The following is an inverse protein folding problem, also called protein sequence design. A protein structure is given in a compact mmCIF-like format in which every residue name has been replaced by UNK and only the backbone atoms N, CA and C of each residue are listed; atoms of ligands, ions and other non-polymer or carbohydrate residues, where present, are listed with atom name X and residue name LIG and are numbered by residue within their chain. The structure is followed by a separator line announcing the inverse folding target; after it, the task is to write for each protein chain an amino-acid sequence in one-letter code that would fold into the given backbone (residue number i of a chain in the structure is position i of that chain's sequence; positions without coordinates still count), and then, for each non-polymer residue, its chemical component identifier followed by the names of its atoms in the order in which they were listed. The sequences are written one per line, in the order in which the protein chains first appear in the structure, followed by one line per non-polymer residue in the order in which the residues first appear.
data_IF_194687267802
#
_entry.id   IF_194687267802
#
_cell.length_a   1.000
_cell.length_b   1.000
_cell.length_c   1.000
_cell.angle_alpha   90.00
_cell.angle_beta   90.00
_cell.angle_gamma   90.00
#
_symmetry.space_group_name_H-M   'P 1'
#
loop_
_entity.id
_entity.type
_entity.pdbx_description
1 polymer ?
#
# COMPACT_ATOMS: atom_id res chain seq x y z
N UNK A 1 10.62 55.25 37.89
CA UNK A 1 10.24 54.90 37.09
C UNK A 1 11.23 53.53 35.95
N UNK A 2 10.68 52.47 36.02
CA UNK A 2 11.71 51.34 35.42
C UNK A 2 10.76 50.98 34.12
N UNK A 3 11.71 50.86 33.05
CA UNK A 3 11.49 50.80 31.90
C UNK A 3 11.43 49.24 31.70
N UNK A 4 10.55 49.22 31.86
CA UNK A 4 10.14 47.23 31.27
C UNK A 4 10.43 47.24 29.48
N UNK A 5 11.65 46.16 29.71
CA UNK A 5 11.75 45.84 28.48
C UNK A 5 10.96 44.58 27.79
N UNK A 6 9.78 44.97 26.62
CA UNK A 6 9.46 44.52 25.92
C UNK A 6 10.31 43.63 25.53
N UNK A 7 10.25 42.04 25.94
CA UNK A 7 10.69 40.66 24.62
C UNK A 7 10.04 40.87 23.64
N UNK A 8 10.23 41.00 22.43
CA UNK A 8 9.54 40.62 21.21
C UNK A 8 10.06 39.12 21.10
N UNK A 9 8.50 37.91 21.13
CA UNK A 9 8.18 37.11 20.77
C UNK A 9 8.41 37.04 19.45
N UNK A 10 10.09 36.57 18.64
CA UNK A 10 10.14 36.23 17.76
C UNK A 10 9.73 34.96 17.09
N UNK A 11 8.59 34.80 16.69
CA UNK A 11 8.79 33.08 16.19
C UNK A 11 9.72 32.01 16.15
N UNK A 12 9.80 30.97 16.64
CA UNK A 12 9.16 29.93 16.21
C UNK A 12 8.86 29.90 13.96
N UNK A 13 9.92 30.47 13.57
CA UNK A 13 10.54 29.81 12.19
C UNK A 13 11.74 30.06 12.27
N UNK A 14 12.41 28.62 11.90
CA UNK A 14 13.41 27.90 11.61
C UNK A 14 13.09 26.15 12.00
N UNK A 15 11.92 25.98 11.53
CA UNK A 15 12.05 24.43 11.11
C UNK A 15 12.55 24.39 10.16
N UNK A 16 13.26 24.22 9.16
CA UNK A 16 13.87 24.14 8.11
C UNK A 16 13.58 22.80 8.08
N UNK A 17 12.03 22.97 7.21
CA UNK A 17 11.28 22.03 6.66
C UNK A 17 12.19 21.64 5.20
N UNK A 18 12.98 19.97 5.75
CA UNK A 18 13.68 19.08 5.15
C UNK A 18 12.69 18.40 4.66
N UNK A 19 12.30 18.89 3.63
CA UNK A 19 11.39 18.13 2.57
C UNK A 19 12.11 17.05 2.15
N UNK A 20 12.86 16.10 2.90
CA UNK A 20 13.70 14.90 2.05
C UNK A 20 12.94 14.39 1.01
N UNK A 21 12.91 14.57 -0.11
CA UNK A 21 12.55 14.06 -1.21
C UNK A 21 12.40 12.62 -0.94
N UNK A 22 11.19 11.81 -0.41
CA UNK A 22 11.71 10.28 -0.43
C UNK A 22 11.75 9.99 -1.23
N UNK A 23 13.03 8.92 -1.47
CA UNK A 23 13.33 8.42 -2.78
C UNK A 23 11.96 7.84 -3.17
N UNK A 24 11.36 7.74 -4.61
CA UNK A 24 10.30 7.11 -5.00
C UNK A 24 10.35 5.29 -4.30
N UNK A 25 9.41 5.25 -3.50
CA UNK A 25 9.23 4.25 -2.71
C UNK A 25 8.95 3.04 -4.13
N UNK A 26 9.98 2.00 -3.24
CA UNK A 26 10.15 1.07 -4.51
C UNK A 26 9.10 0.10 -4.15
N UNK A 27 7.99 -0.41 -4.74
CA UNK A 27 7.42 -1.55 -4.65
C UNK A 27 8.39 -2.90 -4.98
N UNK A 28 7.72 -3.67 -3.50
CA UNK A 28 8.14 -5.15 -3.76
C UNK A 28 7.39 -5.88 -4.26
N UNK A 29 7.62 -6.82 -5.67
CA UNK A 29 7.08 -7.65 -6.02
C UNK A 29 7.64 -8.79 -6.21
N UNK A 30 7.07 -10.34 -5.95
CA UNK A 30 7.66 -11.69 -5.61
C UNK A 30 7.35 -11.97 -7.17
N UNK A 31 7.90 -13.33 -7.57
CA UNK A 31 7.12 -14.18 -8.61
C UNK A 31 6.48 -15.80 -7.80
N UNK A 32 5.35 -15.50 -8.46
CA UNK A 32 4.52 -16.84 -8.00
C UNK A 32 4.09 -17.76 -8.77
N UNK A 33 3.76 -19.01 -8.49
CA UNK A 33 3.22 -20.14 -9.22
C UNK A 33 1.88 -19.88 -8.87
N UNK A 34 1.00 -20.41 -9.70
CA UNK A 34 -0.46 -20.35 -9.29
C UNK A 34 -1.29 -20.92 -10.34
N UNK A 35 -1.70 -22.46 -10.30
CA UNK A 35 -2.15 -23.28 -11.08
C UNK A 35 -1.30 -23.11 -12.08
N UNK A 36 -0.02 -23.52 -12.27
CA UNK A 36 1.19 -23.63 -13.25
C UNK A 36 1.42 -22.50 -14.10
N UNK A 37 0.74 -21.34 -13.65
CA UNK A 37 1.09 -19.94 -14.44
C UNK A 37 1.65 -18.94 -13.51
N UNK A 38 2.68 -18.53 -14.07
CA UNK A 38 3.68 -17.62 -12.93
C UNK A 38 3.05 -16.26 -13.07
N UNK A 39 3.18 -16.00 -12.23
CA UNK A 39 2.90 -14.72 -11.84
C UNK A 39 3.86 -13.26 -10.83
N UNK A 40 3.50 -11.77 -10.90
CA UNK A 40 4.52 -11.31 -10.02
C UNK A 40 3.21 -10.37 -9.03
N UNK A 41 3.89 -10.76 -7.70
CA UNK A 41 2.66 -10.36 -6.23
C UNK A 41 3.16 -9.11 -6.21
N UNK A 42 2.35 -8.18 -5.54
CA UNK A 42 2.85 -7.39 -4.76
C UNK A 42 2.66 -7.02 -3.12
N UNK A 43 4.01 -7.28 -2.76
CA UNK A 43 3.77 -7.51 -1.11
C UNK A 43 3.48 -6.20 -0.35
N UNK A 44 2.48 -5.95 -0.25
CA UNK A 44 1.61 -4.90 0.71
C UNK A 44 1.50 -5.84 2.22
N UNK A 45 2.57 -5.01 3.24
CA UNK A 45 2.63 -5.57 4.43
C UNK A 45 1.16 -4.39 5.29
N UNK A 46 0.87 -3.85 4.74
CA UNK A 46 -0.52 -2.46 4.90
C UNK A 46 -1.96 -3.47 4.30
N UNK A 47 -2.04 -4.74 3.48
CA UNK A 47 -2.90 -5.60 3.05
C UNK A 47 -3.90 -6.24 4.29
N UNK A 48 -4.85 -6.13 4.65
CA UNK A 48 -5.66 -6.89 5.61
C UNK A 48 -6.03 -8.42 4.76
N UNK A 49 -6.13 -8.26 3.62
CA UNK A 49 -6.96 -9.65 2.76
C UNK A 49 -6.31 -9.76 1.83
N UNK A 50 -5.63 -10.32 0.94
CA UNK A 50 -4.96 -10.65 -0.56
C UNK A 50 -6.11 -10.19 -1.72
N UNK A 51 -5.47 -9.28 -2.07
CA UNK A 51 -6.24 -9.10 -3.63
C UNK A 51 -5.81 -9.61 -4.66
N UNK A 52 -7.00 -9.88 -5.67
CA UNK A 52 -6.72 -10.11 -6.91
C UNK A 52 -7.13 -9.55 -8.02
N UNK A 53 -6.59 -8.38 -8.82
CA UNK A 53 -7.91 -8.18 -10.02
C UNK A 53 -8.36 -9.12 -10.61
N UNK A 54 -9.63 -8.90 -10.93
CA UNK A 54 -10.67 -9.70 -11.92
C UNK A 54 -10.22 -10.26 -12.96
N UNK A 55 -9.19 -9.49 -13.77
CA UNK A 55 -8.87 -10.31 -15.13
C UNK A 55 -7.93 -11.27 -15.02
N UNK A 56 -7.04 -11.32 -14.05
CA UNK A 56 -6.01 -12.12 -13.04
C UNK A 56 -6.52 -13.49 -13.03
N UNK A 57 -7.88 -13.81 -12.57
CA UNK A 57 -8.70 -14.79 -12.23
C UNK A 57 -8.67 -15.70 -13.30
N UNK A 58 -8.95 -15.34 -14.18
CA UNK A 58 -9.24 -15.97 -15.50
C UNK A 58 -7.79 -16.27 -15.85
N UNK A 59 -6.75 -15.12 -16.13
CA UNK A 59 -5.63 -15.68 -16.43
C UNK A 59 -4.90 -17.16 -15.10
N UNK A 60 -5.04 -16.75 -14.20
CA UNK A 60 -4.78 -17.99 -13.36
C UNK A 60 -5.51 -19.18 -12.94
N UNK A 61 -6.77 -19.42 -14.12
CA UNK A 61 -7.61 -20.32 -14.25
C UNK A 61 -8.32 -20.65 -12.60
N UNK A 62 -8.23 -19.81 -12.37
CA UNK A 62 -9.10 -19.50 -10.97
C UNK A 62 -11.09 -19.35 -11.14
N UNK A 63 -11.52 -19.60 -10.28
CA UNK A 63 -13.14 -19.42 -10.31
C UNK A 63 -13.30 -18.81 -9.20
N UNK A 64 -14.29 -17.47 -9.75
CA UNK A 64 -15.07 -16.55 -9.07
C UNK A 64 -16.24 -17.17 -8.16
N UNK A 65 -16.73 -17.36 -6.94
CA UNK A 65 -17.46 -17.44 -6.50
C UNK A 65 -18.34 -16.69 -5.87
N UNK A 66 -19.42 -16.54 -6.00
CA UNK A 66 -20.29 -15.57 -5.09
C UNK A 66 -21.44 -16.21 -4.47
N UNK A 67 -21.13 -16.02 -3.16
CA UNK A 67 -22.06 -16.94 -1.43
C UNK A 67 -22.48 -16.27 -0.51
N UNK A 68 -23.44 -15.76 -0.39
CA UNK A 68 -23.98 -15.08 0.75
C UNK A 68 -23.60 -14.18 0.95
N UNK A 69 -23.53 -12.91 0.29
CA UNK A 69 -22.89 -11.45 -0.82
C UNK A 69 -21.24 -11.56 -0.32
N UNK A 70 -20.74 -12.74 -0.26
CA UNK A 70 -19.29 -12.71 -0.21
C UNK A 70 -18.80 -13.42 -1.48
N UNK A 71 -18.00 -12.58 -1.87
CA UNK A 71 -16.97 -12.74 -3.30
C UNK A 71 -16.18 -13.75 -3.05
N UNK A 72 -15.70 -15.04 -3.63
CA UNK A 72 -14.44 -15.95 -3.19
C UNK A 72 -13.63 -15.92 -4.56
N UNK A 73 -12.43 -16.33 -4.30
CA UNK A 73 -11.70 -16.42 -5.35
C UNK A 73 -11.45 -18.22 -5.35
N UNK A 74 -11.52 -19.00 -5.63
CA UNK A 74 -11.08 -20.71 -5.50
C UNK A 74 -9.99 -21.19 -6.35
N UNK A 75 -9.45 -22.05 -5.89
CA UNK A 75 -8.49 -22.87 -6.74
C UNK A 75 -9.59 -24.11 -7.56
N UNK A 76 -10.01 -23.53 -8.92
CA UNK A 76 -10.96 -24.37 -9.61
C UNK A 76 -10.30 -25.88 -10.24
N UNK A 77 -8.98 -25.83 -10.36
CA UNK A 77 -8.21 -27.15 -10.92
C UNK A 77 -8.19 -28.25 -9.43
N UNK A 78 -9.02 -28.27 -9.02
CA UNK A 78 -9.74 -29.84 -8.24
C UNK A 78 -10.47 -30.74 -8.48
#
# INVERSE_FOLDING_TARGET
MTRAQLNPVLAQDQLSLVIEEEAPRKLLFVEAIINSTPTNVLVDSGATHKFLLEKEVHCLELSLVCTNNKIKVINSKA
#
